data_IF_449628251923
#
_entry.id   IF_449628251923
#
_cell.length_a   1.000
_cell.length_b   1.000
_cell.length_c   1.000
_cell.angle_alpha   90.00
_cell.angle_beta   90.00
_cell.angle_gamma   90.00
#
_symmetry.space_group_name_H-M   'P 1'
#
loop_
_entity.id
_entity.type
_entity.pdbx_description
1 polymer ?
#
# COMPACT_ATOMS: atom_id res chain seq x y z
N UNK A 1 2.36 -68.15 30.58
CA UNK A 1 3.93 -67.48 29.80
C UNK A 1 2.69 -66.93 28.34
N UNK A 2 1.16 -66.98 28.62
CA UNK A 2 0.74 -66.91 27.09
C UNK A 2 0.30 -65.18 27.49
N UNK A 3 -0.40 -64.57 28.31
CA UNK A 3 -0.61 -63.59 28.61
C UNK A 3 0.24 -62.64 28.65
N UNK A 4 1.41 -62.13 29.48
CA UNK A 4 1.94 -61.33 29.73
C UNK A 4 3.12 -61.12 28.32
N UNK A 5 2.96 -61.85 27.03
CA UNK A 5 3.70 -61.44 25.71
C UNK A 5 2.73 -60.95 24.96
N UNK A 6 1.64 -61.60 24.96
CA UNK A 6 0.35 -60.63 24.68
C UNK A 6 -0.38 -59.39 24.59
N UNK A 7 0.37 -59.25 26.44
CA UNK A 7 -0.05 -57.52 26.54
C UNK A 7 1.16 -56.48 26.75
N UNK A 8 2.35 -57.18 26.48
CA UNK A 8 3.82 -56.34 25.90
C UNK A 8 3.58 -56.42 24.73
N UNK A 9 3.35 -57.21 23.71
CA UNK A 9 2.82 -56.93 22.51
C UNK A 9 2.01 -56.33 22.58
N UNK A 10 0.70 -55.94 22.43
CA UNK A 10 -0.44 -54.83 22.51
C UNK A 10 -0.12 -53.67 22.65
N UNK A 11 0.66 -53.71 23.81
CA UNK A 11 1.38 -52.22 24.29
C UNK A 11 2.15 -51.58 23.50
N UNK A 12 3.56 -52.29 23.31
CA UNK A 12 4.86 -51.78 22.27
C UNK A 12 4.40 -51.95 21.06
N UNK A 13 3.74 -52.31 20.73
CA UNK A 13 3.36 -52.50 18.76
C UNK A 13 2.08 -51.92 18.39
N UNK A 14 1.11 -51.77 19.11
CA UNK A 14 -0.10 -51.46 19.04
C UNK A 14 -0.51 -49.75 19.70
N UNK A 15 -0.37 -50.39 20.90
CA UNK A 15 -0.63 -48.97 21.52
C UNK A 15 0.49 -47.74 21.90
N UNK A 16 1.63 -47.92 21.68
CA UNK A 16 2.56 -46.84 22.10
C UNK A 16 2.64 -46.42 20.53
N UNK A 17 2.81 -47.10 19.18
CA UNK A 17 2.67 -46.17 18.16
C UNK A 17 0.92 -45.24 17.60
N UNK A 18 0.39 -45.66 18.27
CA UNK A 18 -1.15 -45.07 18.41
C UNK A 18 -1.09 -44.04 18.83
N UNK A 19 -0.41 -44.03 20.23
CA UNK A 19 -0.29 -42.63 21.22
C UNK A 19 1.03 -41.54 20.31
N UNK A 20 1.84 -42.28 20.19
CA UNK A 20 3.10 -41.41 19.25
C UNK A 20 2.72 -41.22 17.79
N UNK A 21 1.68 -41.58 17.10
CA UNK A 21 1.28 -41.44 15.96
C UNK A 21 -0.33 -39.97 16.18
N UNK A 22 -1.16 -40.53 17.72
CA UNK A 22 -2.00 -39.73 17.85
C UNK A 22 -1.32 -37.74 18.31
N UNK A 23 -0.54 -37.93 19.04
CA UNK A 23 0.85 -36.83 19.70
C UNK A 23 0.87 -35.66 18.31
N UNK A 24 1.45 -36.25 17.20
CA UNK A 24 2.14 -34.97 16.53
C UNK A 24 0.86 -34.67 15.16
N UNK A 25 -0.27 -36.01 14.83
CA UNK A 25 -1.26 -35.27 14.06
C UNK A 25 -1.89 -34.55 14.57
N UNK A 26 -2.28 -34.80 15.99
CA UNK A 26 -3.46 -33.96 16.74
C UNK A 26 -2.56 -32.17 17.18
N UNK A 27 -1.45 -32.16 17.53
CA UNK A 27 -0.61 -31.31 17.20
C UNK A 27 -0.74 -30.76 16.49
N UNK A 28 -0.15 -30.94 14.84
CA UNK A 28 -0.31 -30.48 13.32
C UNK A 28 -1.68 -29.82 13.16
N UNK A 29 -2.54 -30.52 13.79
CA UNK A 29 -4.48 -30.48 13.74
C UNK A 29 -4.41 -29.47 14.38
N UNK A 30 -4.24 -28.99 15.53
CA UNK A 30 -4.33 -28.15 16.65
C UNK A 30 -3.46 -26.86 16.36
N UNK A 31 -2.36 -26.50 15.67
CA UNK A 31 -1.34 -25.09 14.76
C UNK A 31 -2.10 -25.32 13.98
N UNK A 32 -3.15 -25.92 12.94
CA UNK A 32 -3.85 -25.34 11.80
C UNK A 32 -4.97 -25.17 12.50
N UNK A 33 -5.58 -25.55 13.72
CA UNK A 33 -6.87 -24.84 13.89
C UNK A 33 -7.01 -23.25 14.43
N UNK A 34 -5.38 -23.28 15.58
CA UNK A 34 -4.77 -21.71 16.15
C UNK A 34 -4.43 -20.94 14.82
N UNK A 35 -3.72 -21.34 13.98
CA UNK A 35 -3.46 -20.43 12.68
C UNK A 35 -5.24 -19.91 12.05
N UNK A 36 -5.95 -20.67 11.59
CA UNK A 36 -7.27 -20.32 11.48
C UNK A 36 -7.93 -19.52 12.23
N UNK A 37 -7.87 -19.95 13.30
CA UNK A 37 -8.45 -18.49 14.46
C UNK A 37 -7.59 -17.51 15.11
N UNK A 38 -6.54 -17.06 14.32
CA UNK A 38 -6.26 -15.87 14.33
C UNK A 38 -6.20 -15.33 13.21
N UNK A 39 -6.51 -15.67 12.02
CA UNK A 39 -6.57 -14.95 11.09
C UNK A 39 -7.77 -14.92 11.09
N UNK A 40 -9.36 -15.54 11.54
CA UNK A 40 -10.61 -14.97 11.77
C UNK A 40 -10.95 -13.67 12.64
N UNK A 41 -9.85 -14.19 13.77
CA UNK A 41 -10.02 -13.35 15.08
C UNK A 41 -9.55 -11.94 14.75
N UNK A 42 -8.40 -11.52 13.41
CA UNK A 42 -8.18 -10.60 12.72
C UNK A 42 -9.31 -9.71 11.69
N UNK A 43 -9.95 -10.54 11.13
CA UNK A 43 -11.47 -9.67 10.75
C UNK A 43 -12.13 -9.52 12.08
N UNK A 44 -12.14 -10.32 12.97
CA UNK A 44 -13.27 -9.85 14.36
C UNK A 44 -12.92 -9.03 14.85
N UNK A 45 -11.81 -8.60 14.95
CA UNK A 45 -11.27 -7.37 16.19
C UNK A 45 -11.14 -6.23 15.13
N UNK A 46 -10.62 -6.81 14.36
CA UNK A 46 -9.79 -5.54 13.49
C UNK A 46 -8.38 -5.70 13.72
N UNK A 47 -7.45 -5.62 12.70
CA UNK A 47 -6.13 -5.89 12.58
C UNK A 47 -5.44 -4.16 11.88
N UNK A 48 -5.12 -3.29 12.64
CA UNK A 48 -5.00 -1.97 12.04
C UNK A 48 -3.65 -1.75 12.81
N UNK A 49 -2.72 -0.34 12.11
CA UNK A 49 -1.81 0.51 12.94
C UNK A 49 -2.86 1.19 14.08
N UNK A 50 -1.45 1.42 14.91
CA UNK A 50 -2.55 2.40 16.12
C UNK A 50 -2.53 4.06 15.43
N UNK A 51 -3.12 5.21 16.09
CA UNK A 51 -2.85 6.13 15.79
C UNK A 51 -1.93 7.12 16.63
N UNK A 52 -0.41 7.10 15.76
CA UNK A 52 0.31 8.20 16.56
C UNK A 52 0.53 9.67 16.76
N UNK A 53 -0.78 10.32 15.48
CA UNK A 53 -0.63 11.57 15.83
C UNK A 53 -1.94 11.85 16.38
N UNK A 54 -1.92 13.30 17.15
CA UNK A 54 -3.05 13.45 18.23
C UNK A 54 -3.50 14.80 17.69
N UNK A 55 -2.98 15.49 16.39
CA UNK A 55 -3.48 16.32 15.78
C UNK A 55 -3.58 16.08 14.41
N UNK A 56 -4.65 16.40 13.77
CA UNK A 56 -5.48 16.08 12.27
C UNK A 56 -6.04 17.25 11.67
N UNK A 57 -6.03 17.58 10.47
CA UNK A 57 -6.57 18.36 9.74
C UNK A 57 -8.12 17.22 9.35
N UNK A 58 -9.01 18.17 9.67
CA UNK A 58 -10.17 17.71 9.58
C UNK A 58 -11.33 17.20 8.28
N UNK A 59 -10.72 16.30 7.57
CA UNK A 59 -10.91 16.04 5.91
C UNK A 59 -12.45 14.66 6.06
N UNK A 60 -13.63 15.15 6.86
CA UNK A 60 -14.54 14.47 6.90
C UNK A 60 -15.64 13.90 5.77
N UNK A 61 -15.62 15.10 4.96
CA UNK A 61 -16.33 14.68 3.58
C UNK A 61 -15.90 12.98 2.60
N UNK A 62 -14.28 13.49 3.23
CA UNK A 62 -13.29 12.34 2.40
C UNK A 62 -13.39 11.37 3.26
N UNK A 63 -13.23 11.16 4.42
CA UNK A 63 -13.26 9.93 5.62
C UNK A 63 -14.44 9.28 5.40
N UNK A 64 -15.45 9.95 5.58
CA UNK A 64 -16.86 9.44 5.67
C UNK A 64 -16.37 8.28 4.05
N UNK A 65 -16.18 8.96 2.87
CA UNK A 65 -16.28 8.20 1.45
C UNK A 65 -15.16 6.70 1.92
N UNK A 66 -14.34 6.77 2.38
CA UNK A 66 -13.21 5.79 2.96
C UNK A 66 -13.64 5.18 3.94
N UNK A 67 -14.79 5.66 4.90
CA UNK A 67 -15.39 4.77 5.43
C UNK A 67 -16.25 3.62 4.91
N UNK A 68 -17.27 4.20 4.13
CA UNK A 68 -18.62 3.42 3.44
C UNK A 68 -17.01 2.58 2.23
N UNK A 69 -15.85 2.49 1.93
CA UNK A 69 -15.63 1.57 0.96
C UNK A 69 -14.84 0.58 2.17
N UNK A 70 -14.90 0.70 3.41
CA UNK A 70 -14.60 -0.33 4.15
C UNK A 70 -15.56 -0.42 5.38
N UNK A 71 -17.04 -0.60 4.80
CA UNK A 71 -18.21 -0.75 5.18
C UNK A 71 -19.04 -1.43 4.05
N UNK A 72 -18.51 -2.55 3.15
CA UNK A 72 -18.99 -2.97 2.33
C UNK A 72 -20.30 -3.40 2.71
N UNK A 73 -21.09 -3.29 1.41
CA UNK A 73 -22.71 -3.83 1.20
C UNK A 73 -22.52 -5.19 1.25
N UNK A 74 -23.40 -6.54 1.48
CA UNK A 74 -23.75 -7.52 1.68
C UNK A 74 -23.45 -8.12 -0.08
N UNK A 75 -24.13 -7.72 -1.31
CA UNK A 75 -23.89 -7.68 -2.40
C UNK A 75 -22.61 -6.88 -3.36
N UNK A 76 -21.47 -6.95 -2.25
CA UNK A 76 -20.22 -6.36 -2.48
C UNK A 76 -19.88 -7.06 -3.61
N UNK A 77 -19.69 -6.83 -5.06
CA UNK A 77 -19.08 -7.46 -5.84
C UNK A 77 -17.75 -6.78 -6.98
N UNK A 78 -16.98 -5.76 -6.00
CA UNK A 78 -16.07 -4.98 -6.90
C UNK A 78 -14.95 -5.15 -5.34
N UNK A 79 -13.89 -4.96 -6.06
CA UNK A 79 -12.58 -4.27 -5.61
C UNK A 79 -12.43 -3.08 -5.43
N UNK A 80 -11.81 -2.45 -4.54
CA UNK A 80 -11.49 -0.68 -4.49
C UNK A 80 -10.07 -0.51 -4.87
N UNK A 81 -10.00 1.11 -5.18
CA UNK A 81 -8.89 1.69 -5.52
C UNK A 81 -8.57 2.72 -5.01
N UNK A 82 -7.84 3.33 -3.82
CA UNK A 82 -7.93 5.07 -3.22
C UNK A 82 -6.47 5.23 -3.86
N UNK A 83 -6.44 6.19 -4.41
CA UNK A 83 -5.36 7.30 -5.25
C UNK A 83 -5.27 8.50 -4.83
N UNK A 84 -3.61 9.05 -5.09
CA UNK A 84 -3.42 10.24 -4.94
C UNK A 84 -2.04 10.46 -4.66
N UNK A 85 -1.80 11.91 -4.79
CA UNK A 85 -0.61 11.94 -5.06
C UNK A 85 0.50 11.58 -3.97
N UNK A 86 1.92 11.43 -3.92
CA UNK A 86 2.69 11.30 -2.76
C UNK A 86 2.38 12.04 -1.56
N UNK A 87 2.08 12.05 -0.77
CA UNK A 87 2.18 12.80 0.35
C UNK A 87 0.80 13.67 0.64
N UNK A 88 -0.30 13.37 0.37
CA UNK A 88 -1.08 13.92 0.67
C UNK A 88 -2.00 13.06 2.01
N UNK A 89 -2.00 12.43 2.49
CA UNK A 89 -1.91 11.95 3.77
C UNK A 89 -3.09 10.59 3.65
N UNK A 90 -3.18 10.00 2.32
CA UNK A 90 -3.81 8.98 2.67
C UNK A 90 -4.04 7.52 3.31
N UNK A 91 -2.27 7.13 3.73
CA UNK A 91 -2.58 6.36 4.83
C UNK A 91 -3.20 6.94 6.09
N UNK A 92 -2.90 7.67 6.50
CA UNK A 92 -3.21 8.82 7.67
C UNK A 92 -5.46 8.25 7.63
N UNK A 93 -5.54 9.32 6.52
CA UNK A 93 -6.99 9.11 6.91
C UNK A 93 -7.74 7.70 6.86
N UNK A 94 -7.19 6.39 6.15
CA UNK A 94 -7.01 5.17 5.97
C UNK A 94 -7.26 4.86 7.11
N UNK A 95 -6.23 4.92 8.56
CA UNK A 95 -5.92 4.39 10.00
C UNK A 95 -7.07 4.71 10.69
N UNK A 96 -7.46 6.47 10.32
CA UNK A 96 -8.37 6.83 10.97
C UNK A 96 -10.11 6.15 10.78
N UNK A 97 -10.07 5.53 9.42
CA UNK A 97 -11.57 5.16 8.86
C UNK A 97 -11.61 3.82 10.01
N UNK A 98 -10.28 2.97 9.92
CA UNK A 98 -10.07 1.64 10.57
C UNK A 98 -10.56 2.20 11.86
N UNK A 99 -9.98 2.79 12.51
CA UNK A 99 -10.35 3.20 14.26
C UNK A 99 -11.72 3.26 14.34
N UNK A 100 -12.67 3.85 13.13
CA UNK A 100 -13.82 4.41 13.56
C UNK A 100 -14.77 2.99 12.95
N UNK A 101 -14.45 2.30 11.81
CA UNK A 101 -14.84 0.83 12.08
C UNK A 101 -15.00 -0.04 12.57
N UNK A 102 -13.16 -0.33 12.91
CA UNK A 102 -13.14 -1.71 14.04
C UNK A 102 -12.95 -2.94 13.35
N UNK A 103 -14.11 -3.31 12.91
CA UNK A 103 -14.20 -4.65 13.09
C UNK A 103 -14.31 -5.08 11.34
N UNK A 104 -13.72 -6.28 10.99
CA UNK A 104 -13.95 -6.64 10.01
C UNK A 104 -12.75 -6.13 8.90
N UNK A 105 -12.00 -5.43 9.44
CA UNK A 105 -11.46 -4.45 8.77
C UNK A 105 -9.55 -5.42 9.13
N UNK A 106 -8.88 -5.80 7.93
CA UNK A 106 -7.57 -5.86 8.07
C UNK A 106 -6.53 -4.96 7.15
N UNK A 107 -5.35 -4.19 7.80
CA UNK A 107 -5.04 -3.52 6.88
C UNK A 107 -3.31 -4.12 6.89
N UNK A 108 -2.85 -3.99 5.48
CA UNK A 108 -1.30 -4.16 5.70
C UNK A 108 -0.75 -3.25 4.55
N UNK A 109 0.08 -2.29 4.85
CA UNK A 109 1.40 -1.96 4.53
C UNK A 109 2.81 -2.59 3.77
N UNK A 110 2.22 -1.94 2.24
CA UNK A 110 3.34 -2.75 1.86
C UNK A 110 4.88 -2.42 2.15
N UNK A 111 5.84 -2.57 2.39
CA UNK A 111 7.16 -2.37 2.58
C UNK A 111 8.23 -2.07 1.45
N UNK A 112 8.93 -1.05 1.70
CA UNK A 112 9.99 -0.98 0.69
C UNK A 112 10.91 -1.46 0.21
N UNK A 113 11.38 -2.71 1.05
CA UNK A 113 11.91 -4.28 1.22
C UNK A 113 10.46 -5.00 0.57
N UNK A 114 10.08 -5.18 -0.48
CA UNK A 114 9.28 -5.70 -1.19
C UNK A 114 9.25 -7.29 -1.12
N UNK A 115 10.51 -7.86 -0.61
CA UNK A 115 10.89 -9.44 -0.18
C UNK A 115 10.68 -9.44 1.44
N UNK A 116 9.70 -8.39 2.06
CA UNK A 116 9.75 -8.67 3.80
C UNK A 116 7.99 -8.85 3.33
N UNK A 117 7.31 -8.78 2.11
CA UNK A 117 5.55 -8.32 2.42
C UNK A 117 4.91 -9.35 2.67
N UNK A 118 5.54 -11.21 2.39
CA UNK A 118 4.40 -12.07 2.92
C UNK A 118 4.65 -12.02 4.50
N UNK A 119 5.94 -11.85 4.90
CA UNK A 119 6.27 -11.29 6.44
C UNK A 119 4.83 -10.63 6.71
N UNK A 120 4.82 -9.53 6.40
CA UNK A 120 3.97 -8.35 6.80
C UNK A 120 2.56 -8.58 6.69
N UNK A 121 2.37 -9.21 5.45
CA UNK A 121 0.80 -9.55 5.71
C UNK A 121 0.12 -10.67 6.47
N UNK A 122 1.52 -11.61 6.67
CA UNK A 122 0.98 -13.01 7.93
C UNK A 122 1.51 -12.01 9.59
N UNK A 123 1.81 -11.05 9.76
CA UNK A 123 1.75 -10.14 11.08
C UNK A 123 0.81 -9.45 11.21
N UNK A 124 -0.10 -9.20 10.24
CA UNK A 124 -0.83 -8.10 10.45
C UNK A 124 -1.94 -9.53 10.05
N UNK A 125 -2.02 -10.42 10.21
CA UNK A 125 -3.36 -11.24 10.16
C UNK A 125 -2.90 -12.47 11.70
N UNK A 126 -1.85 -12.18 12.48
CA UNK A 126 -1.14 -12.67 13.48
C UNK A 126 -0.99 -14.03 12.80
N UNK A 127 -0.47 -14.20 11.73
CA UNK A 127 0.02 -15.78 11.19
C UNK A 127 1.63 -16.10 11.46
N UNK A 128 1.50 -17.68 12.03
CA UNK A 128 3.21 -18.14 12.20
C UNK A 128 3.08 -19.34 10.92
N UNK A 129 4.45 -18.85 10.28
CA UNK A 129 4.92 -19.16 9.24
C UNK A 129 5.53 -20.50 9.67
N UNK A 130 5.18 -21.39 10.32
CA UNK A 130 5.84 -22.81 11.10
C UNK A 130 6.34 -23.41 9.99
N UNK A 131 7.58 -23.62 9.16
CA UNK A 131 7.85 -24.65 8.29
C UNK A 131 8.05 -25.80 8.77
N UNK A 132 8.54 -26.44 9.92
CA UNK A 132 8.59 -27.34 10.26
C UNK A 132 7.34 -28.06 11.33
N UNK A 133 6.38 -27.50 10.90
CA UNK A 133 4.83 -27.97 11.20
C UNK A 133 3.98 -28.60 9.90
N UNK A 134 4.75 -29.76 9.61
CA UNK A 134 3.18 -29.81 8.18
C UNK A 134 3.58 -31.69 8.44
N UNK A 135 2.64 -32.56 8.33
CA UNK A 135 2.58 -33.65 8.51
C UNK A 135 4.02 -34.54 7.68
N UNK A 136 4.19 -33.94 6.56
CA UNK A 136 5.11 -34.43 5.89
C UNK A 136 6.49 -33.82 6.44
N UNK A 137 6.68 -33.16 6.63
CA UNK A 137 8.02 -32.78 7.55
C UNK A 137 8.21 -33.81 8.57
N UNK A 138 7.42 -34.27 9.62
CA UNK A 138 7.10 -35.00 10.47
C UNK A 138 6.88 -36.39 9.85
N UNK A 139 6.43 -36.97 9.07
CA UNK A 139 6.81 -38.35 8.32
C UNK A 139 8.26 -38.29 7.96
N UNK A 140 8.97 -36.97 7.18
CA UNK A 140 9.77 -37.44 6.60
C UNK A 140 11.05 -37.53 8.06
N UNK A 141 10.71 -36.81 9.19
CA UNK A 141 11.60 -36.71 10.01
C UNK A 141 11.49 -38.25 11.06
N UNK A 142 10.72 -38.94 10.74
CA UNK A 142 10.71 -40.58 10.82
C UNK A 142 11.04 -41.54 10.42
N UNK A 143 11.45 -40.91 8.74
CA UNK A 143 12.26 -41.71 8.13
C UNK A 143 13.77 -41.61 7.65
N UNK A 144 14.18 -40.68 8.23
CA UNK A 144 15.49 -40.39 8.66
C UNK A 144 16.02 -39.17 7.48
N UNK A 145 14.80 -38.69 6.24
CA UNK A 145 14.88 -38.23 5.65
C UNK A 145 15.51 -36.27 5.93
N UNK A 146 16.53 -35.48 5.50
CA UNK A 146 17.05 -34.81 5.93
C UNK A 146 15.81 -33.56 5.57
N UNK A 147 15.65 -32.73 6.64
CA UNK A 147 14.66 -31.65 6.36
C UNK A 147 14.84 -31.11 5.23
N UNK A 148 13.90 -30.67 4.45
CA UNK A 148 14.02 -29.54 3.52
C UNK A 148 14.49 -28.34 4.19
N UNK A 149 15.30 -28.03 3.83
CA UNK A 149 16.25 -26.07 4.25
C UNK A 149 14.94 -25.57 4.19
N UNK A 150 14.69 -24.41 4.75
CA UNK A 150 14.25 -23.97 4.34
C UNK A 150 14.50 -22.87 2.70
N UNK A 151 14.31 -23.51 1.83
CA UNK A 151 14.35 -22.28 0.65
C UNK A 151 13.84 -21.43 0.93
N UNK A 152 14.80 -19.94 0.38
CA UNK A 152 13.72 -18.78 1.08
C UNK A 152 12.45 -18.10 0.75
N UNK A 153 11.86 -18.36 1.29
CA UNK A 153 10.16 -18.35 1.33
C UNK A 153 10.07 -16.81 0.33
N UNK A 154 9.68 -17.16 -1.40
CA UNK A 154 9.59 -15.46 -1.65
C UNK A 154 8.03 -15.31 -0.82
N UNK A 155 7.74 -13.89 -1.38
CA UNK A 155 6.62 -13.09 -1.12
C UNK A 155 5.40 -13.87 -1.21
N UNK A 156 5.27 -13.92 -3.01
CA UNK A 156 4.26 -15.34 -2.94
C UNK A 156 4.03 -16.25 -2.69
N UNK A 157 4.96 -17.17 -2.44
CA UNK A 157 4.82 -18.58 -1.46
C UNK A 157 4.50 -18.23 -0.37
N UNK A 158 4.36 -17.39 0.73
CA UNK A 158 4.46 -16.81 1.43
C UNK A 158 2.79 -16.84 2.06
N UNK A 159 2.45 -15.74 0.80
CA UNK A 159 1.21 -15.31 0.40
C UNK A 159 0.22 -16.53 0.07
N UNK A 160 0.54 -17.32 -0.65
CA UNK A 160 -0.19 -18.94 -1.17
C UNK A 160 -0.15 -19.52 0.12
N UNK A 161 0.80 -19.58 1.20
CA UNK A 161 0.57 -19.95 2.33
C UNK A 161 -0.86 -19.40 2.99
N UNK A 162 -0.76 -18.30 3.36
CA UNK A 162 -1.58 -17.44 3.69
C UNK A 162 -3.16 -17.37 3.69
N UNK A 163 -3.09 -17.61 2.52
CA UNK A 163 -4.48 -17.05 1.77
C UNK A 163 -5.56 -17.77 1.61
N UNK A 164 -5.29 -19.47 2.17
CA UNK A 164 -6.03 -20.51 2.04
C UNK A 164 -7.16 -20.23 3.30
N UNK A 165 -6.17 -19.73 4.92
CA UNK A 165 -6.75 -19.47 6.19
C UNK A 165 -7.70 -18.06 5.64
N UNK A 166 -7.28 -17.13 5.22
CA UNK A 166 -7.89 -15.62 5.20
C UNK A 166 -8.69 -16.45 4.04
N UNK A 167 -9.40 -17.08 2.88
CA UNK A 167 -10.04 -17.73 2.78
C UNK A 167 -11.36 -17.87 3.22
N UNK A 168 -10.96 -19.00 4.13
CA UNK A 168 -11.72 -19.46 4.92
C UNK A 168 -12.14 -19.03 6.44
N UNK A 169 -11.43 -17.69 6.86
CA UNK A 169 -12.00 -16.43 7.68
C UNK A 169 -12.50 -15.70 7.29
N UNK A 170 -12.34 -15.52 6.21
CA UNK A 170 -13.45 -14.33 5.25
C UNK A 170 -14.79 -14.91 4.86
N UNK A 171 -14.96 -16.20 4.52
CA UNK A 171 -16.14 -17.02 4.44
C UNK A 171 -17.04 -17.15 5.49
N UNK A 172 -16.28 -17.74 6.72
CA UNK A 172 -16.74 -17.44 7.92
C UNK A 172 -17.05 -16.08 8.47
N UNK A 173 -16.38 -15.29 8.57
CA UNK A 173 -16.99 -13.87 8.94
C UNK A 173 -17.95 -13.49 8.03
N UNK A 174 -18.50 -13.87 6.65
CA UNK A 174 -19.73 -13.02 5.96
C UNK A 174 -20.53 -13.89 6.52
N UNK A 175 -20.59 -15.56 6.64
CA UNK A 175 -21.84 -16.18 6.92
C UNK A 175 -22.38 -15.63 8.38
N UNK A 176 -21.34 -15.29 9.66
CA UNK A 176 -21.69 -14.46 10.77
C UNK A 176 -22.55 -13.03 10.74
N UNK A 177 -21.68 -12.61 9.90
CA UNK A 177 -21.96 -11.17 9.95
C UNK A 177 -22.70 -10.44 8.94
N UNK A 178 -23.29 -11.20 8.34
CA UNK A 178 -23.34 -11.19 6.42
C UNK A 178 -23.14 -9.92 5.78
N UNK A 179 -21.96 -9.56 5.70
CA UNK A 179 -20.80 -8.50 5.16
C UNK A 179 -19.77 -8.98 5.10
N UNK A 180 -19.00 -8.79 4.10
CA UNK A 180 -17.72 -9.68 3.82
C UNK A 180 -16.70 -8.49 4.46
N UNK A 181 -15.85 -9.19 4.96
CA UNK A 181 -14.77 -8.51 5.45
C UNK A 181 -13.70 -7.59 4.68
N UNK A 182 -13.16 -6.77 5.03
CA UNK A 182 -12.35 -5.89 4.18
C UNK A 182 -10.28 -6.01 4.26
N UNK A 183 -9.66 -6.30 3.26
CA UNK A 183 -8.66 -6.31 3.43
C UNK A 183 -8.02 -5.53 2.50
N UNK A 184 -7.41 -3.97 3.31
CA UNK A 184 -6.50 -3.16 2.87
C UNK A 184 -5.26 -3.16 2.59
N UNK A 185 -4.72 -3.04 1.20
CA UNK A 185 -2.90 -3.27 1.24
C UNK A 185 -2.75 -1.50 0.57
N UNK A 186 -1.98 -1.00 1.21
CA UNK A 186 -1.39 -0.12 1.09
C UNK A 186 -0.33 0.20 0.64
N UNK A 187 0.34 1.31 -0.10
CA UNK A 187 1.47 1.40 -0.21
C UNK A 187 1.58 -0.20 -1.69
N UNK A 188 0.57 0.47 -2.74
CA UNK A 188 1.15 -0.73 -3.84
C UNK A 188 1.76 -0.48 -4.77
N UNK A 189 2.84 0.73 -4.66
CA UNK A 189 3.93 1.54 -5.30
C UNK A 189 5.17 0.74 -5.50
N UNK A 190 5.45 0.39 -3.86
CA UNK A 190 6.54 -0.10 -3.84
C UNK A 190 6.45 -1.98 -4.51
N UNK A 191 5.89 -2.90 -4.56
CA UNK A 191 5.00 -3.89 -5.60
C UNK A 191 5.51 -3.15 -7.32
N UNK A 192 4.45 -2.58 -7.72
CA UNK A 192 4.80 -1.78 -8.84
C UNK A 192 6.11 -1.75 -9.28
N UNK A 193 7.11 -0.85 -8.76
CA UNK A 193 8.29 -0.65 -8.74
C UNK A 193 8.99 -1.63 -8.49
N UNK A 194 8.93 -3.00 -8.15
CA UNK A 194 10.13 -3.67 -7.47
C UNK A 194 9.67 -5.19 -7.40
N UNK A 195 8.17 -5.50 -7.27
CA UNK A 195 7.61 -6.73 -7.70
C UNK A 195 6.77 -7.19 -8.29
N UNK A 196 6.48 -6.61 -9.74
CA UNK A 196 5.47 -6.17 -10.36
C UNK A 196 4.59 -7.55 -10.25
N UNK A 197 5.24 -8.82 -10.39
CA UNK A 197 4.16 -9.90 -10.14
C UNK A 197 3.77 -10.32 -9.19
N UNK A 198 3.65 -9.86 -7.44
CA UNK A 198 3.05 -10.08 -6.47
C UNK A 198 2.02 -9.27 -6.56
N UNK A 199 1.93 -7.82 -7.47
CA UNK A 199 1.11 -6.81 -7.38
C UNK A 199 0.27 -7.44 -8.75
N UNK A 200 0.27 -8.05 -9.64
CA UNK A 200 -0.34 -9.08 -10.06
C UNK A 200 -1.14 -9.91 -9.36
N UNK A 201 -0.47 -10.73 -8.45
CA UNK A 201 -0.52 -12.23 -7.69
C UNK A 201 -2.33 -11.34 -6.73
N UNK A 202 -1.77 -10.34 -6.48
CA UNK A 202 -3.14 -9.58 -5.04
C UNK A 202 -3.62 -9.51 -5.88
N UNK A 203 -3.69 -8.52 -7.55
CA UNK A 203 -4.92 -8.28 -7.99
C UNK A 203 -5.97 -9.86 -8.94
N UNK A 204 -5.10 -10.51 -8.67
CA UNK A 204 -6.23 -11.72 -9.49
C UNK A 204 -6.82 -12.41 -8.17
N UNK A 205 -6.53 -12.17 -6.96
CA UNK A 205 -7.18 -12.50 -5.60
C UNK A 205 -8.11 -11.51 -5.33
N UNK A 206 -8.07 -10.73 -5.91
CA UNK A 206 -9.14 -9.51 -5.71
C UNK A 206 -10.41 -9.52 -6.55
N UNK A 207 -9.96 -10.31 -8.08
CA UNK A 207 -10.85 -10.30 -9.03
C UNK A 207 -11.73 -11.61 -8.40
N UNK A 208 -11.15 -12.46 -7.74
CA UNK A 208 -11.56 -14.10 -7.73
C UNK A 208 -12.69 -13.73 -6.76
N UNK A 209 -12.11 -13.08 -5.23
CA UNK A 209 -13.06 -12.49 -3.94
C UNK A 209 -14.41 -11.49 -4.74
N UNK A 210 -13.83 -10.51 -5.31
CA UNK A 210 -14.96 -9.69 -5.72
C UNK A 210 -15.96 -10.53 -6.69
N UNK A 211 -15.65 -11.63 -7.21
CA UNK A 211 -16.22 -12.52 -8.11
C UNK A 211 -17.25 -13.42 -6.84
N UNK A 212 -16.77 -13.63 -6.09
CA UNK A 212 -17.54 -14.43 -4.75
C UNK A 212 -18.19 -13.71 -3.78
N UNK A 213 -18.00 -12.43 -3.73
CA UNK A 213 -18.63 -11.48 -2.53
C UNK A 213 -18.23 -11.75 -1.29
N UNK A 214 -17.37 -12.51 -0.83
CA UNK A 214 -17.09 -12.85 0.31
C UNK A 214 -15.78 -12.32 0.65
N UNK A 215 -14.98 -11.39 0.29
CA UNK A 215 -13.59 -10.67 0.53
C UNK A 215 -13.52 -9.33 -0.25
N UNK A 216 -13.87 -8.06 0.40
CA UNK A 216 -13.46 -7.37 -0.26
C UNK A 216 -11.62 -6.36 -0.09
N UNK A 217 -11.22 -6.13 -1.31
CA UNK A 217 -9.90 -5.72 -1.13
C UNK A 217 -10.01 -4.34 -1.71
N UNK A 218 -8.99 -3.32 -0.98
CA UNK A 218 -8.97 -2.59 -1.33
C UNK A 218 -7.48 -1.91 -1.43
N UNK A 219 -7.16 -1.45 -2.86
CA UNK A 219 -6.05 -1.11 -3.06
C UNK A 219 -5.88 0.23 -2.74
N UNK A 220 -4.45 0.22 -2.19
CA UNK A 220 -3.64 2.22 -1.91
C UNK A 220 -2.68 2.25 -2.34
N UNK A 221 -2.70 3.84 -3.65
CA UNK A 221 -1.25 3.61 -4.02
C UNK A 221 -1.44 5.54 -4.25
N UNK A 222 -0.24 5.77 -4.13
CA UNK A 222 0.17 7.46 -4.99
C UNK A 222 -0.08 7.18 -6.56
N UNK A 223 -0.47 8.49 -6.81
CA UNK A 223 -0.57 8.14 -8.68
C UNK A 223 0.69 7.72 -8.97
N UNK A 224 0.81 6.79 -10.31
CA UNK A 224 2.61 6.73 -10.90
C UNK A 224 2.01 5.11 -11.72
N UNK A 225 3.13 4.33 -10.82
CA UNK A 225 3.15 3.17 -12.05
C UNK A 225 2.22 1.83 -11.28
N UNK A 226 1.92 2.46 -9.60
CA UNK A 226 0.69 1.33 -9.57
C UNK A 226 -0.74 0.90 -9.93
N UNK A 227 -1.17 2.49 -10.02
CA UNK A 227 -2.67 2.54 -10.58
C UNK A 227 -2.66 1.98 -12.32
N UNK A 228 -1.78 2.52 -12.49
CA UNK A 228 -1.70 2.40 -14.00
C UNK A 228 -1.35 0.62 -14.55
N UNK A 229 -0.43 -0.04 -14.08
CA UNK A 229 -0.49 -1.69 -13.92
C UNK A 229 -1.72 -2.24 -13.19
N UNK A 230 -2.22 -1.87 -12.05
CA UNK A 230 -3.78 -2.48 -12.04
C UNK A 230 -4.66 -1.97 -13.29
N UNK A 231 -4.71 -1.08 -14.21
CA UNK A 231 -5.27 -0.73 -15.02
C UNK A 231 -5.70 -1.25 -16.39
N UNK A 232 -4.19 -1.97 -16.69
CA UNK A 232 -3.88 -2.58 -17.33
C UNK A 232 -4.19 -4.28 -17.99
N UNK A 233 -4.49 -4.64 -16.50
CA UNK A 233 -5.00 -5.88 -16.39
C UNK A 233 -6.45 -6.47 -16.80
N UNK A 234 -6.77 -7.15 -17.12
CA UNK A 234 -8.17 -8.02 -17.39
C UNK A 234 -8.86 -7.98 -16.53
N UNK A 235 -7.86 -8.15 -14.73
CA UNK A 235 -9.08 -8.55 -13.38
C UNK A 235 -9.05 -6.53 -12.95
N UNK A 236 -8.83 -5.78 -13.47
CA UNK A 236 -9.46 -4.24 -13.38
C UNK A 236 -11.25 -4.38 -13.74
N UNK A 237 -11.13 -4.50 -14.80
CA UNK A 237 -12.88 -5.12 -14.49
C UNK A 237 -14.08 -5.33 -13.49
N UNK A 238 -12.91 -5.96 -12.13
CA UNK A 238 -13.65 -5.76 -10.62
C UNK A 238 -13.30 -4.83 -9.86
N UNK A 239 -12.66 -3.94 -10.52
CA UNK A 239 -12.32 -2.38 -9.86
C UNK A 239 -13.26 -1.58 -9.86
N UNK A 240 -14.18 -1.58 -8.77
CA UNK A 240 -15.26 -0.18 -8.95
C UNK A 240 -14.66 1.26 -9.37
N UNK A 241 -15.46 1.64 -10.51
CA UNK A 241 -14.86 2.78 -11.47
C UNK A 241 -15.17 4.23 -10.40
N UNK A 242 -16.27 3.55 -9.41
CA UNK A 242 -15.98 4.90 -8.73
C UNK A 242 -14.45 5.27 -7.58
N UNK A 243 -13.51 5.63 -8.20
CA UNK A 243 -11.93 5.61 -7.65
C UNK A 243 -12.06 6.82 -6.49
N UNK A 244 -11.89 6.63 -5.46
CA UNK A 244 -11.25 7.59 -4.70
C UNK A 244 -9.73 8.29 -4.45
N UNK A 245 -9.99 9.41 -5.43
CA UNK A 245 -9.06 10.46 -5.33
C UNK A 245 -8.57 11.51 -4.37
N UNK A 246 -7.66 11.18 -3.66
CA UNK A 246 -7.08 11.89 -2.39
C UNK A 246 -6.23 13.28 -2.93
N UNK A 247 -6.62 14.23 -3.40
CA UNK A 247 -5.42 15.06 -3.49
C UNK A 247 -5.13 16.08 -1.60
N UNK A 248 -4.45 17.14 -2.46
CA UNK A 248 -3.93 18.37 -1.22
C UNK A 248 -5.61 18.91 -0.70
N UNK A 249 -5.38 19.27 1.00
CA UNK A 249 -5.68 19.88 1.55
C UNK A 249 -5.94 21.72 0.80
N UNK A 250 -7.02 22.38 0.70
CA UNK A 250 -7.03 23.53 0.26
C UNK A 250 -6.17 24.45 0.86
N UNK A 251 -5.38 25.67 0.22
CA UNK A 251 -4.42 26.39 0.19
C UNK A 251 -4.82 27.42 1.91
N UNK A 252 -6.25 27.31 1.70
CA UNK A 252 -6.02 28.59 3.22
C UNK A 252 -6.69 27.69 4.38
N UNK A 253 -6.52 25.87 4.08
CA UNK A 253 -6.33 25.41 5.32
C UNK A 253 -5.12 25.00 5.61
N UNK A 254 -3.89 24.47 4.78
CA UNK A 254 -2.62 25.16 4.82
C UNK A 254 -2.32 25.74 5.37
N UNK A 255 -2.59 27.34 5.39
CA UNK A 255 -2.22 28.32 5.71
C UNK A 255 -2.67 28.27 7.01
N UNK A 256 -3.76 28.33 7.47
CA UNK A 256 -4.26 27.61 9.16
C UNK A 256 -3.59 27.29 9.53
N UNK A 257 -3.35 25.69 8.85
CA UNK A 257 -2.32 24.72 10.13
C UNK A 257 -0.76 25.07 10.00
N UNK A 258 -0.18 26.15 8.82
CA UNK A 258 1.32 26.70 9.60
C UNK A 258 1.58 27.38 10.60
N UNK A 259 0.03 28.38 10.59
CA UNK A 259 -0.23 29.04 11.30
C UNK A 259 -0.10 28.84 12.91
N UNK A 260 -1.40 27.87 13.05
CA UNK A 260 -1.67 27.33 14.70
C UNK A 260 -0.39 26.44 14.81
N UNK A 261 -0.04 25.83 14.11
CA UNK A 261 1.37 24.73 14.73
C UNK A 261 2.45 25.17 14.84
N UNK A 262 2.98 26.30 13.66
CA UNK A 262 4.35 27.38 13.69
C UNK A 262 4.46 28.50 14.55
N UNK A 263 2.81 29.03 14.50
CA UNK A 263 3.14 30.59 14.97
C UNK A 263 3.26 31.99 14.56
N UNK A 264 3.29 31.46 12.93
CA UNK A 264 4.13 32.15 12.17
C UNK A 264 3.09 33.50 11.54
N UNK A 265 3.64 34.16 11.01
CA UNK A 265 2.67 35.51 10.84
C UNK A 265 1.82 34.98 9.22
N UNK A 266 0.83 35.29 9.00
CA UNK A 266 0.35 34.63 7.67
C UNK A 266 0.99 35.41 6.46
N UNK A 267 1.13 36.57 6.13
CA UNK A 267 2.06 36.72 5.29
C UNK A 267 3.00 35.90 4.76
N UNK A 268 3.90 35.34 5.30
CA UNK A 268 4.85 34.06 5.61
C UNK A 268 4.41 32.60 5.42
N UNK A 269 3.33 32.39 6.29
CA UNK A 269 2.46 31.31 5.61
C UNK A 269 1.94 31.35 4.34
N UNK A 270 1.07 32.35 4.25
CA UNK A 270 0.63 32.54 2.29
C UNK A 270 1.98 32.13 1.28
N UNK A 271 3.03 33.04 1.69
CA UNK A 271 3.69 33.07 0.84
C UNK A 271 4.64 31.34 0.25
N UNK A 272 4.75 30.49 1.81
CA UNK A 272 5.19 29.01 1.62
C UNK A 272 4.29 28.30 1.26
N UNK A 273 2.97 28.65 1.68
CA UNK A 273 1.77 27.31 0.72
C UNK A 273 2.12 27.70 -0.58
N UNK A 274 1.88 29.15 -1.16
CA UNK A 274 1.63 29.73 -2.22
C UNK A 274 3.20 28.96 -3.14
N UNK A 275 4.63 29.08 -2.36
CA UNK A 275 5.67 29.00 -3.14
C UNK A 275 6.36 27.34 -3.66
N UNK A 276 5.69 26.96 -2.07
CA UNK A 276 6.54 25.77 -1.51
C UNK A 276 5.37 24.67 -1.68
N UNK A 277 4.81 24.45 -0.74
CA UNK A 277 3.91 23.92 -0.42
C UNK A 277 2.87 23.14 -0.66
N UNK A 278 2.07 24.06 -1.21
CA UNK A 278 0.58 24.12 -1.20
C UNK A 278 0.00 23.42 -0.02
N UNK A 279 -1.50 22.52 -0.31
CA UNK A 279 -1.86 21.97 0.39
C UNK A 279 -1.50 20.24 0.97
N UNK A 280 -0.18 20.15 0.36
CA UNK A 280 0.34 18.77 0.46
C UNK A 280 1.26 18.62 1.82
N UNK A 281 0.61 17.64 2.72
CA UNK A 281 1.20 17.36 3.62
C UNK A 281 2.59 16.94 4.22
N UNK A 282 3.14 16.13 3.21
CA UNK A 282 4.72 15.91 3.04
C UNK A 282 5.81 17.21 2.97
N UNK A 283 5.09 18.34 2.11
CA UNK A 283 5.55 19.45 2.30
C UNK A 283 5.33 20.16 3.57
N UNK A 284 4.42 20.43 3.75
CA UNK A 284 3.75 20.86 4.76
C UNK A 284 4.38 20.58 6.63
N UNK A 285 5.04 19.40 6.35
CA UNK A 285 5.65 18.38 7.83
C UNK A 285 7.31 19.09 7.61
N UNK A 286 7.61 19.05 6.25
CA UNK A 286 8.86 19.55 6.18
C UNK A 286 9.31 20.95 6.38
N UNK A 287 8.08 22.06 5.76
CA UNK A 287 8.10 23.11 5.85
C UNK A 287 8.11 23.44 7.78
N UNK A 288 7.05 22.83 8.39
CA UNK A 288 6.90 22.66 9.74
C UNK A 288 8.72 22.78 10.44
N UNK A 289 9.06 21.37 9.91
CA UNK A 289 10.40 20.96 10.81
C UNK A 289 11.48 22.35 10.40
N UNK A 290 11.72 23.01 9.39
CA UNK A 290 12.30 23.83 9.14
C UNK A 290 12.20 25.22 9.89
N UNK A 291 11.04 25.66 9.32
CA UNK A 291 10.70 26.61 10.81
C UNK A 291 11.16 27.22 12.08
N UNK A 292 10.71 25.27 12.57
CA UNK A 292 11.47 25.05 13.98
C UNK A 292 13.18 25.09 14.25
N UNK A 293 13.33 24.63 13.23
CA UNK A 293 14.82 25.23 13.39
C UNK A 293 15.44 26.61 13.03
N UNK A 294 14.40 27.14 12.63
CA UNK A 294 14.79 29.13 12.29
C UNK A 294 14.97 29.26 11.24
N UNK A 295 14.91 28.58 10.12
CA UNK A 295 15.15 28.80 8.62
C UNK A 295 14.01 29.94 8.39
N UNK A 296 14.49 30.90 7.67
CA UNK A 296 13.58 31.84 6.98
C UNK A 296 12.99 31.54 5.59
N UNK A 297 11.98 31.96 5.30
CA UNK A 297 10.95 31.60 4.09
C UNK A 297 11.44 31.04 2.98
N UNK A 298 12.61 32.58 2.43
CA UNK A 298 13.90 31.92 1.45
C UNK A 298 14.76 30.83 1.44
N UNK A 299 15.34 30.71 2.94
CA UNK A 299 15.97 29.83 3.06
C UNK A 299 15.12 28.13 2.67
N UNK A 300 13.88 28.34 3.51
CA UNK A 300 13.07 26.84 3.13
C UNK A 300 12.63 26.66 1.81
N UNK A 301 11.86 27.85 1.20
CA UNK A 301 12.01 27.69 -0.31
C UNK A 301 13.29 27.05 -1.18
N UNK A 302 14.26 27.96 -0.94
CA UNK A 302 15.75 27.71 -1.85
C UNK A 302 16.04 26.16 -1.50
N UNK A 303 16.17 25.61 -0.22
CA UNK A 303 16.11 23.93 0.08
C UNK A 303 15.21 22.86 -0.36
N UNK A 304 14.05 23.48 -0.85
CA UNK A 304 13.07 22.76 -1.24
C UNK A 304 13.27 22.73 -2.65
N UNK A 305 13.78 24.24 -3.83
CA UNK A 305 14.35 23.75 -4.69
C UNK A 305 15.08 22.89 -5.12
N UNK A 306 16.05 23.07 -4.39
CA UNK A 306 17.24 21.96 -4.51
C UNK A 306 17.14 20.78 -4.24
N UNK A 307 15.81 20.21 -3.36
CA UNK A 307 15.71 18.89 -3.15
C UNK A 307 15.03 18.74 -4.71
N UNK A 308 14.19 19.65 -5.04
CA UNK A 308 13.66 18.92 -6.55
C UNK A 308 14.38 19.17 -7.31
N UNK A 309 15.69 19.95 -7.82
CA UNK A 309 16.90 19.84 -8.54
C UNK A 309 17.29 18.64 -8.82
N UNK A 310 17.99 17.84 -7.63
CA UNK A 310 18.68 16.74 -7.34
C UNK A 310 17.40 15.46 -7.50
N UNK A 311 16.19 15.45 -7.45
CA UNK A 311 15.20 14.33 -8.45
C UNK A 311 15.46 14.48 -9.81
N UNK A 312 15.20 15.92 -10.23
CA UNK A 312 15.51 15.98 -11.62
C UNK A 312 16.64 15.30 -12.11
N UNK A 313 17.60 15.68 -11.41
CA UNK A 313 19.57 15.01 -11.77
C UNK A 313 19.23 13.66 -11.95
N UNK A 314 18.62 12.79 -10.53
CA UNK A 314 18.43 11.30 -10.87
C UNK A 314 17.76 11.18 -12.37
N UNK A 315 16.73 11.37 -12.65
CA UNK A 315 16.23 11.44 -14.13
C UNK A 315 17.09 11.36 -15.08
N UNK A 316 18.32 11.98 -14.92
CA UNK A 316 19.31 12.82 -15.65
C UNK A 316 18.19 13.64 -16.81
N UNK A 317 17.95 14.37 -15.95
CA UNK A 317 17.23 15.33 -16.93
C UNK A 317 18.09 16.70 -15.79
N UNK A 318 19.03 17.56 -16.69
CA UNK A 318 19.64 19.01 -15.55
C UNK A 318 18.63 19.96 -15.91
N UNK A 319 18.60 20.17 -15.31
CA UNK A 319 17.16 21.56 -15.08
C UNK A 319 17.87 22.81 -16.12
N UNK A 320 19.45 22.99 -15.53
CA UNK A 320 20.33 24.57 -16.00
C UNK A 320 20.48 24.03 -17.45
N UNK A 321 20.58 22.43 -18.41
CA UNK A 321 20.78 22.27 -19.43
C UNK A 321 19.67 21.45 -20.08
N UNK A 322 18.39 21.91 -19.93
CA UNK A 322 17.31 21.81 -20.60
C UNK A 322 16.85 22.36 -22.23
N UNK A 323 17.64 23.24 -22.66
CA UNK A 323 18.21 23.38 -23.55
C UNK A 323 19.16 22.38 -24.13
N UNK A 324 18.46 21.37 -24.61
CA UNK A 324 18.79 19.87 -25.44
C UNK A 324 17.92 18.81 -25.14
N UNK A 325 16.96 18.67 -25.29
CA UNK A 325 15.78 17.42 -24.92
C UNK A 325 14.50 18.11 -25.30
N UNK A 326 14.03 18.50 -26.66
CA UNK A 326 12.57 19.56 -26.98
C UNK A 326 11.53 18.85 -26.18
N UNK A 327 11.59 17.63 -25.98
CA UNK A 327 10.41 16.93 -25.40
C UNK A 327 9.88 17.22 -23.67
N UNK A 328 10.69 17.37 -23.27
CA UNK A 328 10.46 17.86 -21.69
C UNK A 328 10.31 19.43 -22.23
N UNK A 329 10.43 20.17 -22.93
CA UNK A 329 10.58 21.23 -22.76
C UNK A 329 8.91 22.06 -23.29
N UNK A 330 8.62 21.02 -24.56
CA UNK A 330 7.11 21.46 -25.03
C UNK A 330 6.11 20.52 -24.04
N UNK A 331 6.64 19.40 -22.83
CA UNK A 331 5.69 19.20 -22.01
C UNK A 331 5.80 20.01 -20.74
N UNK A 332 6.53 20.79 -20.53
CA UNK A 332 7.02 21.62 -19.07
C UNK A 332 5.63 23.22 -19.35
N UNK A 333 5.87 23.60 -21.04
CA UNK A 333 5.45 24.84 -21.56
C UNK A 333 3.73 24.01 -20.80
N UNK A 334 3.44 23.34 -21.91
CA UNK A 334 2.24 22.53 -22.05
C UNK A 334 1.54 22.46 -20.53
N UNK A 335 2.25 21.67 -19.56
CA UNK A 335 1.88 21.79 -18.49
C UNK A 335 1.73 23.31 -17.29
N UNK A 336 2.22 24.20 -17.68
CA UNK A 336 2.03 25.32 -17.28
C UNK A 336 1.15 25.80 -17.98
N UNK A 337 0.83 26.00 -19.05
CA UNK A 337 -0.06 26.59 -19.46
C UNK A 337 -1.71 25.61 -18.97
N UNK A 338 -1.77 24.50 -19.57
CA UNK A 338 -2.75 23.62 -19.60
C UNK A 338 -3.18 22.78 -17.58
N UNK A 339 -2.13 22.99 -16.88
CA UNK A 339 -2.25 22.46 -15.83
C UNK A 339 -1.97 20.93 -15.38
N UNK A 340 -2.47 20.03 -16.73
CA UNK A 340 -3.02 18.89 -17.03
C UNK A 340 -2.80 18.57 -18.57
N UNK A 341 -1.66 17.67 -18.66
CA UNK A 341 -1.97 17.07 -20.07
C UNK A 341 -2.24 15.47 -20.19
N UNK A 342 -2.96 15.15 -21.21
CA UNK A 342 -3.99 14.03 -21.16
C UNK A 342 -3.23 13.05 -21.64
N UNK A 343 -3.10 11.94 -21.01
CA UNK A 343 -2.68 10.59 -21.16
C UNK A 343 -2.19 10.37 -22.91
N UNK A 344 -2.93 10.51 -23.56
CA UNK A 344 -3.12 10.47 -25.11
C UNK A 344 -1.95 11.14 -25.76
N UNK A 345 -1.75 12.17 -24.84
CA UNK A 345 -0.86 13.33 -25.98
C UNK A 345 0.35 13.27 -25.33
N UNK A 346 0.82 12.36 -23.93
CA UNK A 346 1.29 12.44 -23.43
C UNK A 346 2.72 11.89 -24.21
N UNK A 347 2.53 10.28 -24.88
CA UNK A 347 3.41 9.38 -25.92
C UNK A 347 3.54 10.42 -27.12
N UNK A 348 3.27 11.80 -27.59
CA UNK A 348 3.38 12.02 -28.40
C UNK A 348 4.43 12.94 -28.03
N UNK A 349 4.69 13.40 -27.02
CA UNK A 349 5.59 14.49 -26.31
C UNK A 349 6.72 13.90 -25.68
N UNK A 350 6.56 12.71 -24.89
CA UNK A 350 7.71 11.54 -24.61
C UNK A 350 7.53 10.59 -24.80
N UNK A 351 8.52 10.03 -25.66
CA UNK A 351 8.33 8.78 -26.36
C UNK A 351 9.05 7.94 -25.80
N UNK A 352 10.34 8.48 -25.24
CA UNK A 352 11.24 7.20 -23.98
C UNK A 352 10.50 6.82 -23.81
N UNK A 353 9.78 5.37 -23.70
CA UNK A 353 8.78 4.91 -22.11
C UNK A 353 10.11 4.58 -20.84
N UNK A 354 11.20 4.61 -21.03
CA UNK A 354 12.12 4.39 -19.61
C UNK A 354 12.02 5.28 -18.91
N UNK A 355 12.28 6.33 -20.29
CA UNK A 355 12.64 7.87 -19.48
C UNK A 355 10.64 8.01 -18.50
N UNK A 356 9.99 8.42 -19.02
CA UNK A 356 8.26 8.52 -18.61
C UNK A 356 8.27 7.67 -17.44
N UNK A 357 9.01 6.56 -17.16
CA UNK A 357 8.87 5.44 -16.14
C UNK A 357 9.83 6.11 -15.07
N UNK A 358 11.21 6.76 -15.39
CA UNK A 358 11.87 7.39 -14.59
C UNK A 358 11.05 8.66 -13.85
N UNK A 359 11.15 9.39 -14.84
CA UNK A 359 10.18 10.98 -14.03
C UNK A 359 8.97 10.82 -13.30
N UNK A 360 8.44 9.35 -13.37
CA UNK A 360 7.18 9.38 -12.44
C UNK A 360 7.78 8.43 -11.28
N UNK A 361 8.51 7.66 -10.91
CA UNK A 361 9.12 6.92 -9.94
C UNK A 361 9.50 8.10 -9.43
N UNK A 362 10.10 9.08 -9.55
CA UNK A 362 11.14 10.11 -9.12
C UNK A 362 10.30 11.09 -8.56
N UNK A 363 8.91 10.79 -8.29
CA UNK A 363 7.96 11.71 -8.25
C UNK A 363 7.95 13.08 -8.52
N UNK A 364 8.61 13.57 -10.19
CA UNK A 364 8.77 14.67 -10.81
C UNK A 364 7.28 14.88 -11.65
N UNK A 365 5.99 13.76 -11.46
CA UNK A 365 5.35 14.26 -12.31
C UNK A 365 4.37 12.93 -11.54
N UNK A 366 2.92 13.50 -11.36
CA UNK A 366 1.87 12.98 -11.29
C UNK A 366 1.29 12.03 -12.70
N UNK A 367 1.08 10.75 -12.12
CA UNK A 367 0.34 10.21 -13.33
C UNK A 367 -1.19 9.68 -12.83
N UNK A 368 -2.40 10.32 -13.76
CA UNK A 368 -3.38 9.81 -12.93
C UNK A 368 -3.68 8.51 -13.27
N UNK A 369 -4.30 7.79 -12.86
CA UNK A 369 -4.94 6.63 -13.24
C UNK A 369 -6.01 6.64 -14.38
N UNK A 370 -6.86 7.56 -14.28
CA UNK A 370 -8.08 8.04 -15.31
C UNK A 370 -7.26 9.05 -16.85
N UNK A 371 -7.28 8.21 -17.58
CA UNK A 371 -6.87 8.77 -19.33
C UNK A 371 -5.25 8.63 -18.91
N UNK A 372 -4.27 8.43 -17.63
CA UNK A 372 -2.89 8.75 -18.19
C UNK A 372 -2.77 9.78 -18.01
N UNK A 373 -3.23 10.74 -17.78
CA UNK A 373 -3.28 12.17 -17.61
C UNK A 373 -2.12 12.67 -16.46
N UNK A 374 -0.84 13.82 -16.65
CA UNK A 374 0.46 13.78 -16.23
C UNK A 374 0.31 15.33 -15.93
N UNK A 375 0.14 15.16 -14.38
CA UNK A 375 0.37 16.74 -13.58
C UNK A 375 2.09 17.00 -13.06
N UNK A 376 2.02 18.23 -12.72
CA UNK A 376 3.09 18.54 -11.94
C UNK A 376 3.12 17.37 -10.34
N UNK A 377 3.77 17.08 -9.56
CA UNK A 377 3.64 16.14 -8.67
C UNK A 377 3.74 17.23 -7.25
N UNK A 378 3.54 18.40 -7.19
CA UNK A 378 4.09 19.66 -6.19
C UNK A 378 4.05 20.97 -6.48
N UNK A 379 3.48 21.33 -6.07
CA UNK A 379 3.31 23.26 -5.87
C UNK A 379 5.46 23.42 -6.03
N UNK A 380 6.03 23.06 -5.72
CA UNK A 380 7.47 23.13 -5.56
C UNK A 380 7.99 22.95 -6.97
N UNK A 381 7.53 21.38 -7.40
CA UNK A 381 7.62 21.15 -8.73
C UNK A 381 7.94 22.73 -9.88
N UNK A 382 5.90 22.71 -9.71
CA UNK A 382 5.36 23.88 -10.78
C UNK A 382 5.92 25.04 -10.60
N UNK A 383 6.32 25.40 -9.38
CA UNK A 383 6.79 27.01 -8.95
C UNK A 383 8.70 26.36 -9.41
N UNK A 384 9.33 25.53 -9.60
CA UNK A 384 10.73 25.52 -10.05
C UNK A 384 10.70 25.55 -10.90
N UNK A 385 9.84 24.70 -11.93
CA UNK A 385 9.83 25.33 -13.16
C UNK A 385 9.81 26.47 -13.98
N UNK A 386 8.55 26.95 -13.31
CA UNK A 386 8.33 28.86 -13.73
C UNK A 386 9.51 29.37 -13.60
N UNK A 387 9.94 29.29 -12.19
CA UNK A 387 10.78 30.39 -11.96
C UNK A 387 12.77 30.42 -12.95
N UNK A 388 12.83 28.50 -13.16
CA UNK A 388 13.71 28.43 -13.64
C UNK A 388 14.58 28.55 -15.08
N UNK A 389 13.23 29.28 -16.32
CA UNK A 389 13.28 29.93 -17.22
C UNK A 389 13.67 28.85 -18.38
N UNK A 390 13.74 27.32 -17.47
CA UNK A 390 13.40 26.21 -18.11
C UNK A 390 12.61 25.81 -19.63
N UNK A 391 11.69 26.94 -19.72
CA UNK A 391 10.64 27.64 -20.86
C UNK A 391 11.47 28.65 -22.25
N UNK A 392 12.75 29.50 -21.26
CA UNK A 392 13.33 30.49 -22.31
C UNK A 392 14.92 29.78 -22.95
#
# INVERSE_FOLDING_TARGET
MNNQFQEDFFLKFVLIPFTAIASPVSFVLAQGWSRSRAVLNSFEFGSFPTVTSKTYIKRDSILQKIISKLMPHPTSCLYHLIVGEHGTGKSTLLIQACHKVRKGVVYVSVPENVGAFGREIGKAFNFKYDEHVSLKAYFNSILGEAFPRPSGTSPIELFQRLNVFINEAAAAYTAKHGIPPVLIIDNINWLALRDREMLEVLQDYAKIHADKGDLVIVFVSSDGNGPVILRDRSSFSRCDKSILEIGDIPDEDAIKHLIATCKIKEESASYLVAQVTGGRFQLLNECISQIREGKTDQQIKNDTYYSVITEFEKCGINPKSVIGRSDFHSLFKKLLEEKVVKGRDVGQLIQDRNLRNRVISHNIFSCKLLGGDITFQSRAVENYVRVSKIII
#
